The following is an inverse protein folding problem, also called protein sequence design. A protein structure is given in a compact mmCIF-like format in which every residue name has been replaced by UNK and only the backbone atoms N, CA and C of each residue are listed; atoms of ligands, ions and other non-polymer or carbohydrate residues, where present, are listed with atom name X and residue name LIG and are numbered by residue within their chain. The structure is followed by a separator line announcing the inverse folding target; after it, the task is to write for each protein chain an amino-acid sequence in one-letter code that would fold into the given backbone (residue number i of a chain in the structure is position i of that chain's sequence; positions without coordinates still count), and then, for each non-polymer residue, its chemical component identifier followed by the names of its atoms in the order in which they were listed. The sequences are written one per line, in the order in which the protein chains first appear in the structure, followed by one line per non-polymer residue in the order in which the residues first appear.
data_IF_038436236513
#
_entry.id   IF_038436236513
#
_cell.length_a   1.000
_cell.length_b   1.000
_cell.length_c   1.000
_cell.angle_alpha   90.00
_cell.angle_beta   90.00
_cell.angle_gamma   90.00
#
_symmetry.space_group_name_H-M   'P 1'
#
loop_
_entity.id
_entity.type
_entity.pdbx_description
1 polymer ?
#
# COMPACT_ATOMS: atom_id res chain seq x y z
N UNK A 1 1.56 3.81 -7.95
CA UNK A 1 0.25 3.43 -8.14
C UNK A 1 0.14 1.81 -7.29
N UNK A 2 -0.56 1.28 -6.79
CA UNK A 2 -1.34 0.27 -6.01
C UNK A 2 -0.60 -1.25 -6.77
N UNK A 3 0.06 -2.16 -6.13
CA UNK A 3 0.47 -3.30 -6.85
C UNK A 3 0.45 -4.06 -6.21
N UNK A 4 -0.17 -5.69 -6.37
CA UNK A 4 -0.91 -6.94 -6.07
C UNK A 4 0.39 -7.40 -6.09
N UNK A 5 0.65 -8.36 -4.49
CA UNK A 5 1.72 -9.07 -4.72
C UNK A 5 1.40 -10.08 -3.78
N UNK A 6 2.21 -11.05 -3.60
CA UNK A 6 2.31 -12.56 -2.65
C UNK A 6 3.55 -11.88 -1.10
N UNK A 7 2.36 -11.75 0.01
CA UNK A 7 2.50 -11.59 1.11
C UNK A 7 2.65 -13.11 2.17
N UNK A 8 3.83 -13.31 3.24
CA UNK A 8 3.59 -14.37 4.05
C UNK A 8 2.69 -13.74 4.96
N UNK A 9 1.89 -14.79 5.28
CA UNK A 9 1.55 -14.77 6.73
C UNK A 9 2.08 -15.52 7.59
N UNK A 10 2.69 -15.57 8.21
CA UNK A 10 2.94 -16.41 9.74
C UNK A 10 1.70 -16.52 10.46
N UNK A 11 1.06 -16.07 11.03
CA UNK A 11 -0.15 -16.76 11.58
C UNK A 11 -1.05 -17.67 10.79
N UNK A 12 -1.19 -17.12 9.44
CA UNK A 12 -2.40 -18.14 8.56
C UNK A 12 -1.40 -19.77 8.15
N UNK A 13 -0.20 -19.15 8.47
CA UNK A 13 1.12 -20.51 7.69
C UNK A 13 1.29 -20.40 6.53
N UNK A 14 0.75 -19.21 5.33
CA UNK A 14 0.93 -19.27 4.47
C UNK A 14 1.12 -17.88 3.34
N UNK A 15 1.25 -18.22 1.91
CA UNK A 15 1.06 -16.95 1.20
C UNK A 15 -0.63 -16.24 1.14
N UNK A 16 -0.41 -15.05 1.39
CA UNK A 16 -1.62 -13.75 1.03
C UNK A 16 -1.47 -12.94 -0.05
N UNK A 17 -2.76 -12.54 -0.45
CA UNK A 17 -2.00 -11.60 -1.64
C UNK A 17 -2.28 -10.20 -0.75
N UNK A 18 -1.31 -9.34 -0.76
CA UNK A 18 -0.99 -8.03 -0.24
C UNK A 18 -0.82 -6.64 -1.43
N UNK A 19 -1.17 -5.37 -1.02
CA UNK A 19 -1.29 -4.75 -1.95
C UNK A 19 -0.40 -3.61 -1.35
N UNK A 20 0.63 -3.21 -2.16
CA UNK A 20 1.68 -2.02 -1.99
C UNK A 20 1.41 -0.90 -2.58
N UNK A 21 2.14 0.23 -2.41
CA UNK A 21 2.74 1.43 -3.18
C UNK A 21 3.12 2.07 -2.55
N UNK A 22 4.66 2.12 -3.27
CA UNK A 22 5.76 3.32 -3.14
C UNK A 22 6.12 4.22 -4.36
N UNK A 23 5.57 5.16 -4.31
CA UNK A 23 5.93 5.86 -5.56
C UNK A 23 7.36 6.85 -5.26
N UNK A 24 8.36 6.41 -4.73
CA UNK A 24 9.56 7.11 -4.03
C UNK A 24 8.83 8.43 -3.68
N UNK A 25 10.15 8.97 -3.22
CA UNK A 25 9.89 10.69 -2.96
C UNK A 25 10.47 11.30 -4.02
N UNK A 26 9.53 11.48 -5.08
CA UNK A 26 9.51 12.27 -6.31
C UNK A 26 10.93 12.81 -6.54
N UNK A 27 11.04 13.70 -7.17
CA UNK A 27 11.97 14.85 -7.30
C UNK A 27 11.13 16.28 -6.80
N UNK A 28 12.09 16.93 -6.26
CA UNK A 28 11.37 18.38 -5.35
C UNK A 28 10.41 18.51 -6.67
N UNK A 29 9.66 19.20 -6.50
CA UNK A 29 8.16 19.64 -7.60
C UNK A 29 7.46 18.87 -8.35
N UNK A 30 7.74 17.16 -7.95
CA UNK A 30 6.50 16.54 -8.01
C UNK A 30 5.13 16.43 -7.40
N UNK A 31 4.32 16.44 -9.02
CA UNK A 31 3.07 16.67 -8.25
C UNK A 31 2.58 15.36 -7.13
N UNK A 32 1.28 16.10 -6.72
CA UNK A 32 1.12 15.36 -5.17
C UNK A 32 0.61 14.03 -6.07
N UNK A 33 0.93 12.47 -5.34
CA UNK A 33 0.37 11.15 -5.30
C UNK A 33 -0.86 11.13 -5.09
N UNK A 34 -1.78 10.50 -6.02
CA UNK A 34 -2.96 10.46 -5.68
C UNK A 34 -3.39 8.59 -6.28
N UNK A 35 -2.86 7.80 -5.49
CA UNK A 35 -3.48 5.95 -5.91
C UNK A 35 -4.57 5.57 -4.97
N UNK A 36 -5.68 5.46 -5.50
CA UNK A 36 -6.69 4.64 -5.00
C UNK A 36 -6.77 3.06 -4.93
N UNK A 37 -7.02 2.67 -3.90
CA UNK A 37 -7.15 0.84 -4.10
C UNK A 37 -9.07 0.74 -3.93
N UNK A 38 -9.26 -0.08 -4.56
CA UNK A 38 -10.89 -0.56 -4.21
C UNK A 38 -11.41 -1.77 -4.02
N UNK A 39 -11.73 -2.60 -2.80
CA UNK A 39 -12.26 -3.92 -3.21
C UNK A 39 -13.12 -4.24 -3.90
N UNK A 40 -13.24 -5.40 -4.36
CA UNK A 40 -14.73 -6.00 -4.73
C UNK A 40 -16.47 -5.76 -4.01
N UNK A 41 -17.21 -6.03 -4.62
CA UNK A 41 -18.27 -5.66 -3.74
C UNK A 41 -18.38 -6.73 -2.62
N UNK A 42 -18.66 -6.40 -1.53
CA UNK A 42 -19.23 -7.30 -0.56
C UNK A 42 -20.69 -6.87 -0.34
N UNK A 43 -21.15 -8.26 -0.30
CA UNK A 43 -22.77 -8.26 0.28
C UNK A 43 -22.71 -8.03 1.63
N UNK A 44 -23.67 -6.81 2.38
CA UNK A 44 -23.57 -6.71 3.59
C UNK A 44 -24.61 -7.77 4.80
N UNK A 45 -25.17 -8.37 3.80
CA UNK A 45 -25.95 -9.71 3.91
C UNK A 45 -27.28 -8.93 5.26
N UNK A 46 -27.39 -9.51 6.35
CA UNK A 46 -28.45 -9.36 7.51
C UNK A 46 -27.79 -7.77 8.39
N UNK A 47 -26.09 -7.71 8.24
CA UNK A 47 -25.48 -7.00 9.00
C UNK A 47 -26.10 -5.73 9.29
N UNK A 48 -26.34 -5.14 10.59
CA UNK A 48 -26.47 -3.97 10.87
C UNK A 48 -25.10 -2.85 10.93
N UNK A 49 -24.33 -3.40 11.58
CA UNK A 49 -22.66 -2.76 11.60
C UNK A 49 -21.83 -3.40 10.66
N UNK A 50 -20.83 -3.08 10.16
CA UNK A 50 -19.63 -3.82 9.44
C UNK A 50 -18.27 -2.92 10.12
N UNK A 51 -17.60 -3.63 10.76
CA UNK A 51 -15.93 -3.50 11.10
C UNK A 51 -14.74 -3.75 9.93
N UNK A 52 -14.19 -2.86 9.56
CA UNK A 52 -13.10 -3.45 8.61
C UNK A 52 -11.84 -3.31 9.55
N UNK A 53 -10.76 -4.29 9.82
CA UNK A 53 -9.72 -4.63 10.26
C UNK A 53 -8.59 -4.39 9.07
N UNK A 54 -7.64 -3.54 9.21
CA UNK A 54 -6.64 -2.84 8.44
C UNK A 54 -5.01 -3.38 9.10
N UNK A 55 -4.74 -4.67 8.71
CA UNK A 55 -2.98 -4.78 8.86
C UNK A 55 -2.33 -4.29 7.53
N UNK A 56 -1.52 -3.29 7.87
CA UNK A 56 -0.25 -2.74 7.15
C UNK A 56 1.25 -2.65 7.65
N UNK A 57 1.84 -2.21 6.77
CA UNK A 57 3.45 -1.86 7.18
C UNK A 57 3.49 -0.38 6.24
N UNK A 58 4.18 0.29 7.37
CA UNK A 58 4.73 2.04 6.54
C UNK A 58 5.61 1.94 6.98
N UNK A 59 6.52 2.29 5.40
CA UNK A 59 8.76 2.59 5.67
C UNK A 59 8.74 4.22 5.57
N UNK A 60 8.93 3.96 6.74
CA UNK A 60 9.34 5.34 7.56
C UNK A 60 10.42 6.52 6.18
N UNK A 61 9.98 7.59 6.09
CA UNK A 61 10.61 8.54 4.58
C UNK A 61 11.78 8.79 4.70
N UNK A 62 12.63 8.60 5.47
CA UNK A 62 14.10 8.94 5.84
C UNK A 62 14.46 7.75 5.84
N UNK A 63 14.12 6.57 5.55
CA UNK A 63 14.51 4.81 4.71
C UNK A 63 14.59 4.97 3.21
N UNK A 64 13.53 5.49 2.90
CA UNK A 64 13.24 5.97 1.27
C UNK A 64 14.68 6.75 0.98
N UNK A 65 15.67 5.83 0.06
CA UNK A 65 17.21 6.45 -0.99
C UNK A 65 16.47 7.51 -1.37
N UNK A 66 17.00 8.61 -1.28
CA UNK A 66 16.59 10.28 -2.58
C UNK A 66 17.20 9.65 -3.38
N UNK A 67 16.72 9.92 -4.25
CA UNK A 67 17.22 9.85 -5.88
C UNK A 67 17.93 10.90 -5.76
N UNK A 68 18.91 10.84 -5.77
CA UNK A 68 20.50 11.29 -6.27
C UNK A 68 19.71 12.07 -7.57
N UNK A 69 19.71 13.40 -7.48
CA UNK A 69 19.50 14.18 -9.05
C UNK A 69 21.24 13.92 -9.34
N UNK A 70 21.26 13.22 -10.48
CA UNK A 70 22.14 13.57 -11.52
C UNK A 70 22.88 15.33 -11.59
N UNK A 71 23.34 15.70 -10.71
CA UNK A 71 24.17 16.78 -11.20
C UNK A 71 25.27 16.73 -12.34
N UNK A 72 24.63 17.53 -13.10
CA UNK A 72 25.72 17.99 -13.83
C UNK A 72 26.65 17.52 -15.00
#
# INVERSE_FOLDING_TARGET
QWEELSGLDAELGGAVRTFEVCSGRGPPGAPPQNSWLRSRWVPRGAATTVLAELRFTVMACDSIPRARGTRG
#
